data_IF_096056486325
#
_entry.id   IF_096056486325
#
_cell.length_a   1.000
_cell.length_b   1.000
_cell.length_c   1.000
_cell.angle_alpha   90.00
_cell.angle_beta   90.00
_cell.angle_gamma   90.00
#
_symmetry.space_group_name_H-M   'P 1'
#
loop_
_entity.id
_entity.type
_entity.pdbx_description
1 polymer ?
#
# COMPACT_ATOMS: atom_id res chain seq x y z
N UNK A 1 15.00 22.26 5.39
CA UNK A 1 13.73 22.33 5.30
C UNK A 1 13.60 20.81 6.64
N UNK A 2 12.23 20.69 7.24
CA UNK A 2 12.19 20.24 8.28
C UNK A 2 10.91 19.26 7.54
N UNK A 3 11.26 17.89 8.35
CA UNK A 3 10.03 16.74 8.15
C UNK A 3 8.71 16.84 7.64
N UNK A 4 8.04 18.27 8.85
CA UNK A 4 6.56 18.51 8.08
C UNK A 4 6.22 19.38 6.69
N UNK A 5 7.22 20.17 6.42
CA UNK A 5 7.36 20.98 5.43
C UNK A 5 7.89 19.98 4.14
N UNK A 6 8.71 18.88 4.18
CA UNK A 6 8.83 17.61 3.31
C UNK A 6 7.69 16.86 2.92
N UNK A 7 7.20 16.33 3.98
CA UNK A 7 5.88 16.15 4.11
C UNK A 7 4.42 16.82 3.52
N UNK A 8 4.48 18.03 3.59
CA UNK A 8 3.33 18.97 2.68
C UNK A 8 3.84 18.91 1.02
N UNK A 9 5.18 19.30 0.94
CA UNK A 9 6.23 19.07 -0.82
C UNK A 9 5.56 18.10 -0.86
N UNK A 10 5.38 16.58 -0.35
CA UNK A 10 5.45 15.27 -0.76
C UNK A 10 3.70 15.26 -1.40
N UNK A 11 2.81 15.68 -0.06
CA UNK A 11 1.61 15.81 -0.87
C UNK A 11 1.09 16.60 -1.98
N UNK A 12 1.46 18.09 -2.33
CA UNK A 12 1.43 19.01 -2.88
C UNK A 12 1.96 17.82 -4.69
N UNK A 13 2.88 17.18 -4.43
CA UNK A 13 3.63 16.44 -5.38
C UNK A 13 2.42 15.55 -6.24
N UNK A 14 1.90 15.34 -5.12
CA UNK A 14 0.80 13.84 -5.33
C UNK A 14 -0.52 14.62 -5.76
N UNK A 15 -0.90 15.48 -5.74
CA UNK A 15 -1.90 16.28 -5.80
C UNK A 15 -1.83 16.85 -7.36
N UNK A 16 -0.17 17.47 -7.88
CA UNK A 16 -0.05 17.37 -9.71
C UNK A 16 0.23 15.74 -10.51
N UNK A 17 0.35 14.84 -9.50
CA UNK A 17 0.66 13.89 -10.07
C UNK A 17 -0.89 13.08 -10.22
N UNK A 18 -1.68 13.15 -9.42
CA UNK A 18 -3.22 12.97 -9.52
C UNK A 18 -3.88 13.54 -10.62
N UNK A 19 -3.80 15.03 -11.03
CA UNK A 19 -4.53 15.23 -11.80
C UNK A 19 -3.89 15.08 -13.16
N UNK A 20 -2.48 14.63 -13.19
CA UNK A 20 -1.40 13.55 -14.16
C UNK A 20 -2.37 12.66 -15.37
N UNK A 21 -2.45 11.99 -13.94
CA UNK A 21 -2.93 10.71 -14.30
C UNK A 21 -4.64 10.40 -14.23
N UNK A 22 -5.40 11.53 -14.36
CA UNK A 22 -6.63 11.70 -14.38
C UNK A 22 -7.63 11.28 -12.94
N UNK A 23 -6.89 11.45 -11.80
CA UNK A 23 -7.41 10.56 -10.92
C UNK A 23 -6.95 9.37 -9.96
N UNK A 24 -6.86 9.45 -8.83
CA UNK A 24 -6.81 7.77 -8.21
C UNK A 24 -7.52 6.80 -8.76
N UNK A 25 -7.31 5.64 -9.01
CA UNK A 25 -7.97 4.56 -9.27
C UNK A 25 -8.17 3.32 -8.47
N UNK A 26 -9.21 3.00 -8.26
CA UNK A 26 -9.40 1.72 -7.45
C UNK A 26 -9.03 0.43 -7.88
N UNK A 27 -8.43 -0.65 -7.15
CA UNK A 27 -8.00 -1.76 -8.12
C UNK A 27 -9.17 -2.84 -8.19
N UNK A 28 -10.21 -2.78 -7.81
CA UNK A 28 -11.58 -3.44 -8.49
C UNK A 28 -12.07 -2.65 -9.90
N UNK A 29 -11.36 -1.67 -9.98
CA UNK A 29 -12.14 -1.12 -11.08
C UNK A 29 -10.92 -1.10 -12.46
N UNK A 30 -9.52 -1.76 -12.44
CA UNK A 30 -8.43 -2.02 -12.94
C UNK A 30 -8.28 -3.39 -13.26
N UNK A 31 -7.52 -3.61 -14.63
CA UNK A 31 -6.76 -4.96 -15.21
C UNK A 31 -6.10 -4.61 -16.06
N UNK A 32 -5.27 -5.50 -16.21
CA UNK A 32 -4.22 -6.14 -16.90
C UNK A 32 -4.17 -5.53 -18.72
N UNK A 33 -5.31 -4.79 -19.41
CA UNK A 33 -5.42 -4.91 -20.48
C UNK A 33 -5.06 -2.87 -20.81
N UNK A 34 -4.67 -1.85 -19.37
CA UNK A 34 -4.70 -0.92 -19.56
C UNK A 34 -3.16 -0.83 -19.65
N UNK A 35 -2.43 0.17 -20.10
CA UNK A 35 -1.43 0.54 -20.12
C UNK A 35 -0.44 1.03 -19.22
N UNK A 36 -0.16 0.04 -18.34
CA UNK A 36 0.02 0.33 -17.17
C UNK A 36 1.86 0.26 -17.33
N UNK A 37 2.54 1.21 -16.62
CA UNK A 37 4.01 0.97 -16.55
C UNK A 37 4.45 -0.30 -16.00
N UNK A 38 5.32 -0.58 -17.25
CA UNK A 38 6.14 -2.14 -16.76
C UNK A 38 6.63 -2.14 -15.46
N UNK A 39 7.32 -1.18 -14.47
CA UNK A 39 7.90 -1.06 -13.38
C UNK A 39 7.45 0.34 -13.07
N UNK A 40 7.28 0.31 -11.75
CA UNK A 40 6.67 1.80 -10.98
C UNK A 40 7.34 1.10 -9.55
N UNK A 41 6.53 2.53 -9.05
CA UNK A 41 5.82 2.96 -7.40
C UNK A 41 4.38 2.90 -7.12
N UNK A 42 3.56 2.24 -6.27
CA UNK A 42 2.40 2.88 -6.35
C UNK A 42 2.21 3.26 -4.70
N UNK A 43 1.15 4.25 -4.46
CA UNK A 43 0.92 4.96 -3.49
C UNK A 43 -0.62 4.18 -3.20
N UNK A 44 -1.21 4.05 -2.36
CA UNK A 44 -2.69 3.34 -1.83
C UNK A 44 -2.58 4.54 -0.42
N UNK A 45 -3.92 5.23 -0.47
CA UNK A 45 -4.44 6.21 0.54
C UNK A 45 -5.73 5.52 1.05
N UNK A 46 -5.81 5.61 2.23
CA UNK A 46 -6.81 6.07 3.28
C UNK A 46 -7.78 6.14 2.62
N UNK A 47 -8.99 5.09 3.01
CA UNK A 47 -10.47 5.75 2.33
C UNK A 47 -10.96 6.41 3.56
N UNK A 48 -11.00 6.43 4.77
CA UNK A 48 -11.78 6.61 6.00
C UNK A 48 -11.19 7.79 6.72
N UNK A 49 -9.60 8.29 6.22
CA UNK A 49 -9.05 9.25 6.75
C UNK A 49 -9.28 10.53 6.44
N UNK A 50 -9.17 11.27 6.58
CA UNK A 50 -9.00 12.74 5.79
C UNK A 50 -10.67 13.25 4.72
N UNK A 51 -11.76 12.16 4.98
CA UNK A 51 -12.99 12.21 4.04
C UNK A 51 -13.10 13.81 3.81
N UNK A 52 -13.25 14.60 5.04
CA UNK A 52 -12.85 15.93 4.80
C UNK A 52 -12.58 16.52 4.27
N UNK A 53 -10.80 16.10 3.30
CA UNK A 53 -10.28 16.91 2.92
C UNK A 53 -9.89 16.21 1.50
N UNK A 54 -9.64 17.45 0.60
CA UNK A 54 -9.01 16.64 -0.74
C UNK A 54 -7.77 15.96 -0.88
N UNK A 55 -6.84 16.24 0.34
CA UNK A 55 -5.66 15.17 0.72
C UNK A 55 -5.35 14.23 1.34
N UNK A 56 -6.12 13.06 0.80
CA UNK A 56 -6.74 11.51 1.23
C UNK A 56 -4.80 11.43 2.10
N UNK A 57 -4.97 10.49 2.87
CA UNK A 57 -3.53 10.09 3.75
C UNK A 57 -2.97 9.00 3.05
N UNK A 58 -1.56 9.23 2.90
CA UNK A 58 -0.66 7.79 2.52
C UNK A 58 -0.91 6.28 3.83
N UNK A 59 -1.52 5.47 2.75
CA UNK A 59 -1.46 4.17 4.01
C UNK A 59 -0.55 2.96 3.85
N UNK A 60 0.15 3.15 2.32
CA UNK A 60 1.23 2.51 1.60
C UNK A 60 2.01 2.76 0.88
N UNK A 61 2.73 2.89 0.69
CA UNK A 61 3.57 2.84 -0.62
C UNK A 61 4.39 1.49 -0.84
N UNK A 62 4.55 1.18 -2.31
CA UNK A 62 5.63 0.29 -2.72
C UNK A 62 6.30 -0.03 -3.66
N UNK A 63 7.39 -0.82 -4.03
CA UNK A 63 7.65 -0.80 -5.38
C UNK A 63 7.32 -2.11 -6.42
N UNK A 64 7.81 -2.35 -7.62
CA UNK A 64 7.79 -3.69 -8.45
C UNK A 64 8.61 -3.25 -10.04
N UNK A 65 9.04 -4.10 -10.25
CA UNK A 65 10.09 -5.07 -11.78
C UNK A 65 8.89 -5.16 -12.64
N UNK A 66 7.40 -5.60 -11.98
CA UNK A 66 6.11 -5.79 -13.04
C UNK A 66 4.70 -4.81 -12.09
N UNK A 67 4.69 -4.02 -12.28
CA UNK A 67 3.86 -3.13 -11.79
C UNK A 67 2.49 -3.67 -12.25
N UNK A 68 1.85 -4.01 -13.14
CA UNK A 68 0.60 -4.65 -12.75
C UNK A 68 0.61 -5.81 -12.58
N UNK A 69 1.61 -7.23 -12.25
CA UNK A 69 1.79 -8.13 -11.90
C UNK A 69 1.39 -7.82 -9.79
N UNK A 70 1.99 -6.97 -9.91
CA UNK A 70 1.80 -6.90 -8.30
C UNK A 70 0.68 -6.10 -8.23
N UNK A 71 0.00 -5.34 -8.43
CA UNK A 71 -1.39 -4.72 -8.31
C UNK A 71 -2.35 -5.96 -8.70
N UNK A 72 -2.06 -6.65 -9.39
CA UNK A 72 -3.10 -7.71 -9.27
C UNK A 72 -2.83 -8.82 -8.09
N UNK A 73 -1.38 -9.16 -7.72
CA UNK A 73 -1.10 -9.71 -6.47
C UNK A 73 -1.87 -9.16 -5.14
N UNK A 74 -2.52 -7.87 -5.05
CA UNK A 74 -3.10 -7.16 -4.36
C UNK A 74 -4.70 -7.43 -4.50
N UNK A 75 -5.22 -7.06 -5.83
CA UNK A 75 -6.56 -7.09 -6.54
C UNK A 75 -6.61 -8.42 -5.85
N UNK A 76 -5.81 -9.30 -5.91
CA UNK A 76 -6.52 -11.00 -6.37
C UNK A 76 -7.50 -10.86 -7.08
N UNK A 77 -8.07 -12.37 -8.03
CA UNK A 77 -8.64 -12.41 -8.84
C UNK A 77 -10.06 -12.45 -8.57
N UNK A 78 -10.85 -11.65 -9.69
CA UNK A 78 -12.31 -11.11 -9.80
C UNK A 78 -13.51 -12.55 -9.91
N UNK A 79 -12.49 -13.42 -11.11
CA UNK A 79 -13.22 -14.71 -11.43
C UNK A 79 -11.95 -16.11 -11.40
N UNK A 80 -13.09 -17.08 -11.96
CA UNK A 80 -12.02 -18.31 -11.62
C UNK A 80 -11.89 -18.89 -10.27
N UNK A 81 -10.62 -19.37 -9.91
CA UNK A 81 -10.45 -19.92 -8.97
C UNK A 81 -10.28 -19.33 -7.30
N UNK A 82 -10.94 -19.35 -6.64
CA UNK A 82 -11.07 -18.18 -5.06
C UNK A 82 -11.40 -17.14 -5.53
N UNK A 83 -12.69 -16.89 -6.48
CA UNK A 83 -12.70 -15.46 -7.11
C UNK A 83 -13.37 -14.77 -6.06
N UNK A 84 -12.59 -13.54 -5.95
CA UNK A 84 -12.90 -12.46 -4.90
C UNK A 84 -11.73 -12.36 -3.73
N UNK A 85 -11.61 -13.23 -3.64
CA UNK A 85 -10.10 -13.70 -2.77
C UNK A 85 -8.41 -13.31 -3.19
N UNK A 86 -7.47 -13.40 -2.74
CA UNK A 86 -5.95 -13.40 -2.91
C UNK A 86 -4.91 -14.12 -2.45
N UNK A 87 -3.72 -13.83 -2.70
CA UNK A 87 -2.95 -14.50 -1.87
C UNK A 87 -1.78 -13.89 -1.17
N UNK A 88 -2.24 -13.75 0.38
CA UNK A 88 -1.51 -13.26 1.16
C UNK A 88 -0.12 -13.48 1.36
N UNK A 89 0.30 -15.00 1.05
CA UNK A 89 1.75 -15.72 1.60
C UNK A 89 2.55 -14.74 0.33
N UNK A 90 1.65 -14.47 -0.57
CA UNK A 90 3.16 -13.76 -1.92
C UNK A 90 2.82 -11.96 -1.83
N UNK A 91 2.23 -11.73 -1.31
CA UNK A 91 1.84 -10.11 -0.63
C UNK A 91 1.80 -10.10 0.91
N UNK A 92 3.23 -9.50 1.42
CA UNK A 92 3.07 -8.85 2.60
C UNK A 92 2.05 -7.77 3.27
N UNK A 93 1.56 -7.15 2.45
CA UNK A 93 0.48 -6.19 2.63
C UNK A 93 -1.21 -7.01 2.79
N UNK A 94 -1.42 -7.71 2.18
CA UNK A 94 -3.05 -8.69 2.16
C UNK A 94 -2.56 -9.52 3.90
N UNK A 95 -1.32 -9.96 3.84
CA UNK A 95 -0.90 -10.81 5.20
C UNK A 95 -0.93 -10.13 6.29
N UNK A 96 0.04 -8.72 6.78
CA UNK A 96 -0.65 -7.47 7.56
C UNK A 96 -1.90 -6.93 7.77
N UNK A 97 -2.87 -7.25 6.61
CA UNK A 97 -4.18 -6.89 6.69
C UNK A 97 -4.90 -7.76 7.04
N UNK A 98 -4.89 -8.93 6.98
CA UNK A 98 -5.56 -10.04 7.40
C UNK A 98 -5.27 -10.12 8.80
N UNK A 99 -4.06 -10.58 9.22
CA UNK A 99 -3.20 -9.97 10.50
C UNK A 99 -4.20 -9.60 11.37
N UNK A 100 -4.36 -8.27 11.13
CA UNK A 100 -4.73 -7.06 12.00
C UNK A 100 -6.71 -7.42 12.18
N UNK A 101 -7.23 -7.93 10.87
CA UNK A 101 -8.27 -8.45 11.11
C UNK A 101 -8.57 -9.35 12.29
N UNK A 102 -8.06 -10.74 12.24
CA UNK A 102 -7.81 -12.11 13.01
C UNK A 102 -7.57 -10.99 14.16
N UNK A 103 -6.42 -10.28 14.46
CA UNK A 103 -6.16 -10.01 16.09
C UNK A 103 -7.96 -8.84 16.41
N UNK A 104 -8.28 -7.68 15.24
CA UNK A 104 -9.58 -7.26 15.60
C UNK A 104 -10.66 -7.96 16.50
N UNK A 105 -10.99 -8.70 15.39
CA UNK A 105 -12.30 -9.91 15.60
C UNK A 105 -12.17 -10.88 15.74
N UNK A 106 -11.02 -11.51 17.00
CA UNK A 106 -10.79 -12.48 17.47
C UNK A 106 -10.60 -13.89 16.92
N UNK A 107 -10.47 -13.75 15.47
CA UNK A 107 -10.50 -14.68 14.74
C UNK A 107 -9.27 -15.98 14.80
N UNK A 108 -8.47 -16.11 15.69
CA UNK A 108 -7.56 -16.83 15.76
C UNK A 108 -7.62 -18.58 15.62
N UNK A 109 -8.52 -18.94 15.91
CA UNK A 109 -8.97 -20.37 15.93
C UNK A 109 -9.66 -20.91 14.38
N UNK A 110 -10.27 -19.23 14.03
CA UNK A 110 -11.10 -19.64 12.83
C UNK A 110 -9.70 -19.77 11.34
N UNK A 111 -8.42 -18.76 11.44
CA UNK A 111 -7.37 -18.96 10.50
C UNK A 111 -6.17 -19.22 11.32
N UNK A 112 -6.21 -20.47 11.68
CA UNK A 112 -4.93 -20.64 12.81
C UNK A 112 -3.95 -20.50 11.85
N UNK A 113 -3.81 -20.72 10.56
CA UNK A 113 -2.23 -21.11 9.64
C UNK A 113 -2.37 -19.58 8.56
N UNK A 114 -2.93 -19.08 9.25
CA UNK A 114 -2.52 -17.76 8.49
C UNK A 114 -0.85 -16.96 8.82
N UNK A 115 -0.80 -16.60 7.39
CA UNK A 115 0.92 -16.56 7.43
C UNK A 115 1.62 -17.27 7.80
N UNK A 116 1.12 -18.58 8.42
CA UNK A 116 1.95 -19.68 8.43
C UNK A 116 2.81 -20.36 7.16
N UNK A 117 4.04 -19.95 6.88
CA UNK A 117 4.96 -20.30 6.01
C UNK A 117 4.84 -20.03 4.39
N UNK A 118 5.20 -20.29 3.36
CA UNK A 118 5.33 -19.83 1.89
C UNK A 118 4.09 -20.28 1.27
N UNK A 119 3.57 -21.34 1.82
CA UNK A 119 2.72 -22.36 1.07
C UNK A 119 1.75 -23.03 2.04
N UNK A 120 0.61 -23.39 1.38
CA UNK A 120 -0.44 -24.28 2.02
C UNK A 120 -1.19 -25.06 1.04
N UNK A 121 -1.71 -26.32 1.59
CA UNK A 121 -2.31 -27.40 1.07
C UNK A 121 -4.06 -26.21 0.26
N UNK A 122 -4.42 -27.47 -0.72
CA UNK A 122 -5.78 -26.48 -0.99
C UNK A 122 -6.86 -26.91 0.08
N UNK A 123 -6.47 -27.39 0.84
CA UNK A 123 -7.75 -28.20 2.36
C UNK A 123 -7.30 -26.05 2.89
N UNK A 124 -6.13 -26.03 3.35
CA UNK A 124 -5.88 -24.52 4.21
C UNK A 124 -6.18 -23.15 3.40
N UNK A 125 -6.24 -23.43 1.95
CA UNK A 125 -6.35 -22.19 1.08
C UNK A 125 -8.20 -21.88 1.40
N UNK A 126 -9.06 -23.00 0.90
CA UNK A 126 -10.44 -23.13 1.12
C UNK A 126 -10.66 -22.81 2.67
N UNK A 127 -10.03 -22.87 3.74
CA UNK A 127 -10.43 -22.40 4.66
C UNK A 127 -10.16 -20.84 4.90
N UNK A 128 -9.33 -20.50 4.37
CA UNK A 128 -8.38 -19.00 4.55
C UNK A 128 -9.18 -17.75 3.42
N UNK A 129 -10.45 -18.90 2.71
CA UNK A 129 -11.08 -17.81 1.41
C UNK A 129 -11.74 -16.68 2.35
N UNK A 130 -12.44 -16.86 3.21
CA UNK A 130 -12.97 -16.18 3.52
C UNK A 130 -12.58 -14.66 4.08
N UNK A 131 -11.54 -14.84 4.82
CA UNK A 131 -10.76 -14.06 5.27
C UNK A 131 -9.62 -13.26 3.83
N UNK A 132 -9.53 -14.25 3.11
CA UNK A 132 -8.79 -13.10 1.82
C UNK A 132 -9.70 -12.65 1.12
N UNK A 133 -11.15 -12.87 1.06
CA UNK A 133 -12.10 -11.76 0.65
C UNK A 133 -12.17 -10.81 1.39
N UNK A 134 -12.53 -10.55 2.53
CA UNK A 134 -12.30 -9.50 3.19
C UNK A 134 -10.72 -8.47 3.47
N UNK A 135 -10.12 -9.35 3.23
CA UNK A 135 -8.72 -8.66 2.77
C UNK A 135 -8.60 -8.18 1.31
N UNK A 136 -9.39 -8.21 0.61
CA UNK A 136 -9.49 -8.08 -0.95
C UNK A 136 -10.78 -7.07 -1.02
N UNK A 137 -11.84 -6.98 -0.38
CA UNK A 137 -12.28 -5.58 -0.29
C UNK A 137 -11.47 -5.01 0.61
N UNK A 138 -11.11 -4.88 1.48
CA UNK A 138 -10.06 -3.93 2.05
C UNK A 138 -9.34 -2.93 1.01
N UNK A 139 -8.33 -4.07 0.57
CA UNK A 139 -7.43 -3.51 -0.42
C UNK A 139 -8.01 -2.93 -1.52
N UNK A 140 -8.59 -3.72 -2.27
CA UNK A 140 -9.68 -2.80 -3.98
C UNK A 140 -10.38 -1.89 -3.06
N UNK A 141 -11.12 -1.27 -2.49
CA UNK A 141 -11.46 -0.03 -2.12
C UNK A 141 -10.62 1.02 -1.72
N UNK A 142 -9.35 0.87 -1.44
CA UNK A 142 -8.21 1.99 -1.36
C UNK A 142 -7.41 2.42 -2.24
N UNK A 143 -8.45 4.01 -2.79
CA UNK A 143 -7.61 4.93 -3.55
C UNK A 143 -6.60 4.79 -4.03
N UNK A 144 -5.45 4.86 -5.03
CA UNK A 144 -4.20 4.16 -4.97
C UNK A 144 -3.90 5.52 -6.19
N UNK A 145 -2.22 5.89 -6.41
CA UNK A 145 -1.84 6.96 -7.51
C UNK A 145 -0.37 5.68 -7.75
N UNK A 146 -0.11 5.82 -9.15
CA UNK A 146 1.69 5.07 -9.52
C UNK A 146 2.02 5.96 -10.34
N UNK A 147 3.29 5.82 -10.09
CA UNK A 147 4.68 6.47 -11.36
C UNK A 147 5.20 5.26 -11.95
N UNK A 148 5.73 5.77 -13.02
CA UNK A 148 6.85 5.28 -13.95
C UNK A 148 8.52 5.41 -13.74
N UNK A 149 8.74 4.17 -12.64
CA UNK A 149 10.17 4.23 -12.44
C UNK A 149 10.88 3.50 -12.88
N UNK A 150 12.30 3.59 -13.81
CA UNK A 150 12.49 2.26 -14.81
C UNK A 150 14.08 1.68 -14.04
N UNK A 151 14.28 1.97 -13.32
CA UNK A 151 15.55 1.46 -12.47
C UNK A 151 15.16 0.80 -11.18
N UNK A 152 15.46 -0.10 -11.04
CA UNK A 152 15.64 -0.69 -9.53
C UNK A 152 16.47 0.39 -8.30
N UNK A 153 17.76 1.09 -8.78
CA UNK A 153 18.45 1.80 -7.99
C UNK A 153 16.88 2.65 -7.44
N UNK A 154 16.54 3.66 -8.30
CA UNK A 154 15.53 4.93 -8.54
C UNK A 154 14.50 4.20 -7.63
N UNK A 155 13.76 3.03 -7.70
CA UNK A 155 12.31 2.75 -6.89
C UNK A 155 12.97 2.60 -5.77
N UNK A 156 14.25 2.02 -5.40
CA UNK A 156 14.86 1.17 -3.98
C UNK A 156 15.15 2.80 -3.17
N UNK A 157 15.26 3.78 -3.72
CA UNK A 157 15.69 5.06 -3.23
C UNK A 157 14.68 5.90 -3.03
N UNK A 158 13.71 5.98 -4.18
CA UNK A 158 12.08 6.41 -3.65
C UNK A 158 11.43 5.92 -2.84
N UNK A 159 11.18 4.26 -2.83
CA UNK A 159 10.50 3.74 -1.96
C UNK A 159 10.78 3.93 -0.46
N UNK A 160 11.87 3.54 -0.19
CA UNK A 160 12.80 4.25 1.25
C UNK A 160 12.44 4.93 1.71
N UNK A 161 12.87 5.83 0.67
CA UNK A 161 12.91 7.64 1.44
C UNK A 161 11.32 8.35 1.78
N UNK A 162 10.32 7.63 0.84
CA UNK A 162 8.74 7.05 1.02
C UNK A 162 8.62 7.19 2.66
N UNK A 163 9.08 5.70 2.58
CA UNK A 163 8.50 4.94 4.00
C UNK A 163 9.16 5.44 5.32
N UNK A 164 10.48 6.27 5.15
CA UNK A 164 11.16 7.12 6.08
C UNK A 164 10.94 8.13 6.11
N UNK A 165 10.10 9.10 5.19
CA UNK A 165 9.57 10.53 5.66
C UNK A 165 8.01 10.27 6.66
N UNK A 166 7.40 9.49 5.95
CA UNK A 166 6.11 9.17 6.27
C UNK A 166 5.73 8.27 7.58
N UNK A 167 6.81 7.22 8.10
CA UNK A 167 7.05 6.80 9.53
C UNK A 167 6.72 7.96 10.74
N UNK A 168 5.79 7.52 11.49
CA UNK A 168 5.75 7.90 13.14
C UNK A 168 7.03 7.63 13.61
N UNK A 169 7.04 5.99 13.14
CA UNK A 169 8.00 4.94 14.00
C UNK A 169 9.19 5.67 15.51
N UNK A 170 9.04 5.80 16.22
CA UNK A 170 10.05 6.62 17.12
C UNK A 170 10.60 8.20 16.40
N UNK A 171 9.47 9.17 16.25
CA UNK A 171 9.67 10.28 15.87
C UNK A 171 8.63 10.97 16.23
N UNK A 172 8.45 12.11 16.11
CA UNK A 172 7.53 13.32 16.59
C UNK A 172 6.25 12.67 15.79
N UNK A 173 5.42 12.55 16.16
CA UNK A 173 3.89 12.24 15.26
C UNK A 173 3.90 13.21 14.52
N UNK A 174 4.03 13.24 13.33
CA UNK A 174 3.26 14.41 12.44
C UNK A 174 2.15 13.81 11.54
N UNK A 175 0.97 14.02 11.83
CA UNK A 175 -0.49 13.54 10.87
C UNK A 175 -0.35 12.01 11.61
N UNK A 176 -0.97 11.84 12.88
CA UNK A 176 -1.11 10.31 13.38
C UNK A 176 -2.56 9.94 13.27
N UNK A 177 -2.37 8.87 12.96
CA UNK A 177 -3.56 7.36 12.45
C UNK A 177 -4.89 7.90 13.66
N UNK A 178 -5.83 7.88 12.73
CA UNK A 178 -7.11 8.27 13.88
C UNK A 178 -7.19 6.46 14.45
N UNK A 179 -8.12 6.59 15.60
CA UNK A 179 -8.77 5.54 16.50
C UNK A 179 -9.08 4.36 15.62
N UNK A 180 -9.77 4.79 14.27
CA UNK A 180 -10.59 3.61 13.48
C UNK A 180 -9.95 2.75 12.55
N UNK A 181 -8.65 3.10 12.61
CA UNK A 181 -7.52 2.71 11.49
C UNK A 181 -7.42 1.36 11.72
N UNK A 182 -7.81 0.22 10.80
CA UNK A 182 -7.54 -0.85 11.20
C UNK A 182 -6.00 -1.79 11.59
N UNK A 183 -5.17 -1.00 10.85
CA UNK A 183 -3.52 -1.13 11.22
C UNK A 183 -3.09 -1.27 12.83
N UNK A 184 -4.11 -0.30 13.81
CA UNK A 184 -3.86 -0.59 15.56
C UNK A 184 -3.74 -1.72 15.78
N UNK A 185 -4.87 -2.66 14.76
CA UNK A 185 -4.51 -4.08 15.50
C UNK A 185 -3.73 -5.12 14.96
N UNK A 186 -3.05 -4.36 13.93
CA UNK A 186 -1.58 -5.05 13.87
C UNK A 186 -1.03 -5.85 14.65
N UNK A 187 -0.82 -6.95 14.88
CA UNK A 187 0.22 -7.48 15.90
C UNK A 187 1.72 -6.73 15.86
N UNK A 188 1.93 -6.81 14.54
CA UNK A 188 3.19 -5.97 14.22
C UNK A 188 3.41 -4.56 14.85
N UNK A 189 4.33 -4.32 16.26
CA UNK A 189 4.43 -3.00 16.67
C UNK A 189 4.84 -1.56 15.30
N UNK A 190 5.88 -2.54 14.29
CA UNK A 190 5.94 -1.20 13.26
C UNK A 190 4.98 -0.58 12.79
N UNK A 191 3.96 -1.45 12.25
CA UNK A 191 2.74 -1.01 11.67
C UNK A 191 1.79 0.13 12.40
N UNK A 192 1.93 -0.16 13.46
CA UNK A 192 1.10 0.19 14.69
C UNK A 192 1.20 1.32 14.83
N UNK A 193 3.02 1.54 14.93
CA UNK A 193 3.65 3.10 15.20
C UNK A 193 4.29 3.69 14.50
N UNK A 194 4.30 3.17 13.06
CA UNK A 194 4.81 3.75 11.95
C UNK A 194 3.36 4.71 11.33
N UNK A 195 2.36 4.31 11.44
CA UNK A 195 1.14 4.28 10.45
C UNK A 195 0.92 4.28 9.30
N UNK A 196 1.68 3.28 9.25
CA UNK A 196 1.79 2.52 7.37
C UNK A 196 1.69 0.99 7.52
N UNK A 197 1.15 0.38 6.24
CA UNK A 197 1.08 -1.18 5.69
C UNK A 197 2.84 -1.06 5.59
N UNK A 198 4.12 -0.64 6.18
CA UNK A 198 5.25 -1.17 5.97
C UNK A 198 5.52 -1.40 6.86
N UNK A 199 6.83 -2.32 6.72
CA UNK A 199 7.74 -2.88 8.18
C UNK A 199 9.33 -2.45 8.06
N UNK A 200 9.61 -2.76 6.54
CA UNK A 200 10.60 -2.38 6.14
C UNK A 200 11.24 -1.02 5.80
N UNK A 201 12.03 0.05 6.74
CA UNK A 201 12.49 1.35 6.45
C UNK A 201 12.18 2.32 7.25
N UNK A 202 10.83 1.78 8.27
CA UNK A 202 9.97 3.28 9.18
C UNK A 202 10.86 3.90 10.20
N UNK A 203 12.04 2.94 10.38
CA UNK A 203 12.98 3.82 11.50
C UNK A 203 14.27 4.49 10.57
N UNK A 204 14.33 4.34 9.59
CA UNK A 204 14.91 5.18 8.39
C UNK A 204 14.97 6.48 8.85
N UNK A 205 16.26 7.36 8.68
CA UNK A 205 16.31 8.71 8.27
C UNK A 205 16.02 8.65 6.47
N UNK A 206 15.45 9.39 6.29
CA UNK A 206 15.21 10.07 4.46
C UNK A 206 16.37 11.19 4.82
N UNK A 207 16.67 11.04 2.98
CA UNK A 207 17.48 12.66 2.04
C UNK A 207 16.45 12.89 1.44
N UNK A 208 16.50 14.29 1.74
CA UNK A 208 15.24 14.76 1.35
C UNK A 208 15.27 15.56 -0.22
N UNK A 209 16.47 14.75 -0.68
CA UNK A 209 16.86 15.20 -2.15
C UNK A 209 15.82 14.20 -3.12
N UNK A 210 15.43 13.59 -2.50
CA UNK A 210 14.26 11.82 -3.15
C UNK A 210 13.09 13.03 -3.72
N UNK A 211 12.18 13.97 -3.06
CA UNK A 211 11.27 14.69 -4.04
C UNK A 211 11.84 15.80 -4.76
N UNK A 212 13.27 15.80 -5.66
CA UNK A 212 13.29 16.46 -6.85
C UNK A 212 13.22 15.00 -7.62
N UNK A 213 14.24 13.77 -7.44
CA UNK A 213 13.51 12.85 -8.21
C UNK A 213 12.31 12.15 -8.10
N UNK A 214 11.89 12.33 -7.29
CA UNK A 214 10.11 11.79 -7.07
C UNK A 214 9.55 12.90 -7.88
N UNK A 215 9.98 13.95 -8.09
CA UNK A 215 8.87 15.29 -9.17
C UNK A 215 9.39 14.63 -10.29
N UNK A 216 10.77 13.91 -11.08
CA UNK A 216 10.65 14.25 -12.18
C UNK A 216 10.34 13.20 -13.23
N UNK A 217 9.94 11.98 -11.45
CA UNK A 217 9.35 10.88 -11.98
C UNK A 217 8.13 11.19 -12.51
N UNK A 218 7.06 12.08 -11.52
CA UNK A 218 5.91 12.56 -11.36
C UNK A 218 5.65 13.29 -12.99
N UNK A 219 6.47 14.31 -13.16
CA UNK A 219 6.19 15.09 -14.60
C UNK A 219 6.07 14.16 -15.80
N UNK A 220 7.09 12.64 -15.86
CA UNK A 220 6.74 11.92 -17.17
C UNK A 220 5.93 10.19 -16.52
N UNK A 221 5.25 10.73 -15.92
CA UNK A 221 3.91 9.94 -15.96
C UNK A 221 2.65 10.10 -16.87
N UNK A 222 2.45 9.56 -17.54
CA UNK A 222 1.30 9.90 -18.32
C UNK A 222 0.03 8.70 -17.42
N UNK A 223 -1.18 9.15 -17.83
CA UNK A 223 -2.23 8.14 -17.35
C UNK A 223 -2.44 6.78 -18.19
N UNK A 224 -3.23 5.71 -17.77
CA UNK A 224 -3.15 4.41 -18.30
C UNK A 224 -4.43 4.90 -18.83
N UNK A 225 -4.55 4.41 -20.13
CA UNK A 225 -5.43 4.02 -21.04
C UNK A 225 -6.13 2.53 -21.14
#
# INVERSE_FOLDING_TARGET
MGRKEDIERLYNLLELLEERVNGKRKLKNCDGYLNWPDQGIYFFFSNTEREETTQQRITRTGKSGDLWDRLYQHRGPLTGNYPGGGRHRASRFRLHIGEALIERDGLHSDFPEWGAGDSAVPETRDEEQLLEEQVSNYIRELPFLWINVNTAESRNYLERNLIALLSNFEKEAIDPRSSTWLGKYSPNEKIRKSGLWCVNDVHKKYDSDFLDELESHILKTTPVE
#
